data_IF_136088372054
#
_entry.id   IF_136088372054
#
_cell.length_a   1.000
_cell.length_b   1.000
_cell.length_c   1.000
_cell.angle_alpha   90.00
_cell.angle_beta   90.00
_cell.angle_gamma   90.00
#
_symmetry.space_group_name_H-M   'P 1'
#
loop_
_entity.id
_entity.type
_entity.pdbx_description
1 polymer ?
#
# COMPACT_ATOMS: atom_id res chain seq x y z
N UNK A 1 -19.81 -12.93 -23.80
CA UNK A 1 -19.34 -11.70 -22.98
C UNK A 1 -19.17 -10.58 -23.53
N UNK A 2 -19.88 -9.65 -22.95
CA UNK A 2 -19.76 -8.00 -23.12
C UNK A 2 -19.21 -7.97 -22.43
N UNK A 3 -17.72 -7.37 -22.51
CA UNK A 3 -17.22 -6.66 -21.57
C UNK A 3 -17.46 -5.40 -21.40
N UNK A 4 -17.14 -5.40 -19.60
CA UNK A 4 -17.76 -3.74 -19.18
C UNK A 4 -16.40 -2.71 -18.94
N UNK A 5 -16.86 -2.08 -20.34
CA UNK A 5 -15.95 -0.85 -20.62
C UNK A 5 -16.12 0.27 -19.76
N UNK A 6 -16.48 0.39 -18.52
CA UNK A 6 -17.02 1.38 -17.94
C UNK A 6 -15.03 1.28 -16.96
N UNK A 7 -15.11 2.60 -16.26
CA UNK A 7 -13.77 2.67 -15.35
C UNK A 7 -14.15 1.64 -14.38
N UNK A 8 -15.19 1.25 -13.83
CA UNK A 8 -15.01 -0.09 -12.75
C UNK A 8 -14.91 -1.57 -13.11
N UNK A 9 -15.46 -1.66 -14.55
CA UNK A 9 -15.09 -2.78 -14.89
C UNK A 9 -13.61 -3.05 -15.40
N UNK A 10 -12.60 -2.11 -15.65
CA UNK A 10 -11.27 -1.47 -16.38
C UNK A 10 -10.48 -1.81 -14.51
N UNK A 11 -10.74 -1.29 -13.81
CA UNK A 11 -10.20 -1.38 -12.48
C UNK A 11 -10.63 -3.09 -11.89
N UNK A 12 -11.92 -3.76 -12.68
CA UNK A 12 -12.08 -4.88 -12.25
C UNK A 12 -10.96 -5.76 -12.74
N UNK A 13 -10.76 -5.71 -14.09
CA UNK A 13 -9.65 -6.41 -14.90
C UNK A 13 -8.43 -6.35 -14.46
N UNK A 14 -7.94 -5.08 -13.70
CA UNK A 14 -6.77 -4.93 -13.42
C UNK A 14 -6.49 -5.35 -12.10
N UNK A 15 -7.29 -5.73 -11.33
CA UNK A 15 -7.37 -5.92 -9.91
C UNK A 15 -7.50 -7.98 -9.75
N UNK A 16 -8.58 -8.50 -11.21
CA UNK A 16 -8.70 -9.64 -11.09
C UNK A 16 -7.30 -10.48 -11.74
N UNK A 17 -6.28 -9.61 -12.51
CA UNK A 17 -5.01 -10.41 -13.12
C UNK A 17 -3.97 -10.02 -12.24
N UNK A 18 -3.96 -8.83 -12.07
CA UNK A 18 -2.75 -8.61 -10.19
C UNK A 18 -3.41 -9.82 -9.49
N UNK A 19 -4.50 -9.92 -8.82
CA UNK A 19 -4.83 -11.26 -8.10
C UNK A 19 -4.52 -12.47 -8.44
N UNK A 20 -4.61 -13.12 -9.49
CA UNK A 20 -4.61 -14.15 -9.94
C UNK A 20 -6.32 -14.30 -10.13
N UNK A 21 -7.16 -14.18 -9.48
CA UNK A 21 -8.13 -13.86 -9.53
C UNK A 21 -9.13 -13.72 -10.26
N UNK A 22 -10.95 -14.44 -10.90
CA UNK A 22 -12.04 -14.23 -11.79
C UNK A 22 -12.36 -13.07 -10.88
N UNK A 23 -12.64 -12.10 -11.82
CA UNK A 23 -13.85 -10.88 -11.81
C UNK A 23 -14.79 -10.95 -10.72
N UNK A 24 -15.43 -11.83 -10.98
CA UNK A 24 -16.54 -12.75 -10.32
C UNK A 24 -16.39 -12.77 -8.49
N UNK A 25 -15.11 -13.26 -8.39
CA UNK A 25 -14.88 -13.53 -6.95
C UNK A 25 -14.21 -12.67 -6.33
N UNK A 26 -14.52 -11.27 -7.24
CA UNK A 26 -13.65 -10.05 -6.42
C UNK A 26 -14.48 -9.22 -5.41
N UNK A 27 -15.92 -9.55 -5.44
CA UNK A 27 -16.58 -9.31 -4.18
C UNK A 27 -17.01 -10.16 -3.20
N UNK A 28 -16.74 -11.73 -3.44
CA UNK A 28 -16.81 -12.81 -2.49
C UNK A 28 -15.70 -12.75 -1.18
N UNK A 29 -16.40 -12.61 -0.01
CA UNK A 29 -15.61 -12.62 1.18
C UNK A 29 -14.74 -13.54 0.95
N UNK A 30 -13.22 -13.14 1.16
CA UNK A 30 -12.27 -14.52 1.15
C UNK A 30 -12.77 -15.24 2.32
N UNK A 31 -13.36 -16.30 1.94
CA UNK A 31 -13.56 -17.42 2.28
C UNK A 31 -11.80 -18.52 3.08
N UNK A 32 -11.36 -17.88 4.10
CA UNK A 32 -10.55 -18.26 4.29
C UNK A 32 -9.61 -16.84 5.06
N UNK A 33 -9.90 -17.07 6.27
CA UNK A 33 -9.25 -16.03 7.51
C UNK A 33 -7.83 -16.44 6.99
N UNK A 34 -6.85 -15.63 6.96
CA UNK A 34 -5.89 -15.23 6.54
C UNK A 34 -4.65 -16.53 6.81
N UNK A 35 -4.53 -16.73 5.39
CA UNK A 35 -3.55 -17.91 5.02
C UNK A 35 -2.64 -17.50 6.03
N UNK A 36 -2.06 -18.37 7.19
CA UNK A 36 -0.75 -17.70 7.68
C UNK A 36 0.43 -18.01 6.84
N UNK A 37 0.19 -18.72 6.01
CA UNK A 37 1.48 -19.15 4.92
C UNK A 37 1.37 -18.16 3.42
N UNK A 38 2.09 -17.42 3.76
CA UNK A 38 2.52 -16.54 2.33
C UNK A 38 2.41 -17.27 1.34
N UNK A 39 2.20 -17.71 0.36
CA UNK A 39 1.99 -18.12 -1.03
C UNK A 39 3.36 -17.72 -1.79
N UNK A 40 4.60 -18.17 -2.07
CA UNK A 40 5.12 -17.12 -2.80
C UNK A 40 5.37 -15.95 -3.77
N UNK A 41 5.93 -15.03 -3.88
CA UNK A 41 5.32 -14.30 -5.08
C UNK A 41 5.96 -14.55 -6.14
N UNK A 42 5.03 -15.14 -6.75
CA UNK A 42 5.66 -15.65 -8.14
C UNK A 42 5.09 -14.51 -9.13
N UNK A 43 5.50 -13.54 -9.86
CA UNK A 43 5.29 -12.20 -10.78
C UNK A 43 3.85 -11.60 -10.16
N UNK A 44 3.27 -11.60 -11.25
CA UNK A 44 2.46 -10.17 -11.38
C UNK A 44 0.84 -10.51 -11.10
N UNK A 45 1.01 -11.71 -10.45
CA UNK A 45 -0.40 -12.47 -10.62
C UNK A 45 -0.80 -12.62 -8.77
N UNK A 46 0.11 -12.39 -7.95
CA UNK A 46 -0.33 -13.14 -6.94
C UNK A 46 0.16 -11.85 -5.87
N UNK A 47 -0.58 -10.73 -6.06
CA UNK A 47 -1.01 -9.64 -5.32
C UNK A 47 -1.92 -9.72 -4.68
N UNK A 48 -1.91 -9.53 -3.41
CA UNK A 48 -2.76 -9.64 -2.06
C UNK A 48 -4.13 -8.36 -2.47
N UNK A 49 -5.28 -8.84 -2.13
CA UNK A 49 -6.42 -7.89 -2.37
C UNK A 49 -6.37 -7.53 -0.75
N UNK A 50 -6.33 -5.93 -1.29
CA UNK A 50 -6.44 -5.35 -0.13
C UNK A 50 -7.13 -4.69 0.57
N UNK A 51 -7.91 -4.33 2.07
CA UNK A 51 -9.31 -4.35 2.52
C UNK A 51 -9.38 -3.05 2.48
N UNK A 52 -9.67 -1.87 2.26
CA UNK A 52 -9.65 -0.22 1.78
C UNK A 52 -10.26 -0.19 3.44
N UNK A 53 -10.57 -1.02 4.92
CA UNK A 53 -10.71 -0.60 5.96
C UNK A 53 -9.83 -0.72 6.84
N UNK A 54 -8.49 -1.86 6.32
CA UNK A 54 -7.43 -2.06 6.80
C UNK A 54 -6.38 -0.52 6.87
N UNK A 55 -6.93 0.32 6.04
CA UNK A 55 -5.80 1.19 6.17
C UNK A 55 -5.82 2.32 7.13
N UNK A 56 -5.29 2.95 7.64
CA UNK A 56 -4.97 3.85 8.77
C UNK A 56 -4.67 4.95 7.74
N UNK A 57 -5.66 6.01 8.29
CA UNK A 57 -5.94 7.39 7.00
C UNK A 57 -4.49 7.91 7.82
N UNK A 58 -4.75 8.14 9.55
CA UNK A 58 -3.78 8.75 10.21
C UNK A 58 -2.27 8.30 9.88
N UNK A 59 -1.70 7.33 9.75
CA UNK A 59 -0.49 6.86 9.10
C UNK A 59 -0.49 6.44 7.96
N UNK A 60 -1.49 6.85 6.97
CA UNK A 60 -1.51 6.16 5.98
C UNK A 60 -0.67 4.89 5.53
N UNK A 61 -0.96 3.99 6.16
CA UNK A 61 -0.41 2.67 5.70
C UNK A 61 -1.67 1.80 6.29
N UNK A 62 -0.97 0.68 5.37
CA UNK A 62 -2.03 -0.84 5.62
C UNK A 62 -1.50 -1.45 6.94
N UNK A 63 -2.07 -1.16 8.31
CA UNK A 63 -1.45 -1.39 9.36
C UNK A 63 -1.48 -3.19 9.50
N UNK A 64 -2.17 -3.75 8.52
CA UNK A 64 -2.54 -5.79 9.01
C UNK A 64 -1.55 -6.03 8.09
N UNK A 65 -0.96 -5.55 7.05
CA UNK A 65 0.08 -5.98 5.95
C UNK A 65 1.16 -5.49 6.39
N UNK A 66 1.33 -4.50 6.96
CA UNK A 66 2.90 -4.17 7.77
C UNK A 66 2.88 -5.01 9.02
N UNK A 67 1.61 -5.28 10.02
CA UNK A 67 1.88 -6.33 11.11
C UNK A 67 2.20 -7.59 10.56
N UNK A 68 1.75 -7.58 9.37
CA UNK A 68 1.75 -9.91 8.91
C UNK A 68 3.37 -9.77 8.04
N UNK A 69 3.69 -8.65 7.89
CA UNK A 69 5.16 -8.34 7.18
C UNK A 69 6.27 -8.88 8.67
N UNK A 70 6.12 -7.55 9.52
CA UNK A 70 6.78 -7.50 10.51
C UNK A 70 6.93 -8.51 10.94
N UNK A 71 5.78 -9.96 11.70
CA UNK A 71 5.70 -10.95 12.24
C UNK A 71 6.10 -11.81 11.84
N UNK A 72 6.09 -12.01 10.20
CA UNK A 72 7.10 -12.92 9.58
C UNK A 72 8.20 -13.15 9.62
N UNK A 73 8.64 -11.53 9.58
CA UNK A 73 10.14 -11.85 9.21
C UNK A 73 11.26 -11.02 10.31
N UNK A 74 10.74 -10.18 11.40
CA UNK A 74 11.16 -9.78 12.62
C UNK A 74 10.23 -10.11 13.79
N UNK A 75 10.17 -11.43 14.18
CA UNK A 75 8.85 -11.26 15.30
C UNK A 75 9.23 -10.95 16.39
N UNK A 76 10.65 -10.54 17.29
CA UNK A 76 11.06 -9.96 17.90
C UNK A 76 10.65 -8.33 18.19
N UNK A 77 10.59 -7.64 17.11
CA UNK A 77 10.01 -6.59 16.66
C UNK A 77 8.83 -6.71 16.76
N UNK A 78 7.85 -7.02 16.87
CA UNK A 78 6.20 -6.96 16.92
C UNK A 78 5.60 -6.67 17.88
N UNK A 79 6.42 -7.33 19.26
CA UNK A 79 6.55 -6.95 20.68
C UNK A 79 7.05 -5.75 20.76
N UNK A 80 8.25 -5.22 20.34
CA UNK A 80 9.08 -4.18 20.78
C UNK A 80 8.44 -2.85 19.63
N UNK A 81 7.92 -2.81 19.06
CA UNK A 81 6.54 -1.76 18.47
C UNK A 81 5.23 -1.81 18.18
N UNK A 82 4.42 -2.55 19.10
CA UNK A 82 3.51 -3.18 20.21
C UNK A 82 2.51 -2.89 18.81
N UNK A 83 3.18 -3.09 17.68
CA UNK A 83 1.53 -3.40 16.32
C UNK A 83 0.58 -3.74 16.30
N UNK A 84 0.28 -4.87 17.79
CA UNK A 84 -0.84 -5.24 18.07
C UNK A 84 -1.92 -4.70 18.51
N UNK A 85 -1.32 -3.07 18.97
CA UNK A 85 -2.56 -2.65 19.72
C UNK A 85 -2.47 -1.16 19.55
N UNK A 86 -3.26 -0.34 19.86
CA UNK A 86 -3.18 0.63 19.81
C UNK A 86 -2.93 1.68 20.91
N UNK A 87 -1.14 2.05 20.79
CA UNK A 87 -1.03 1.89 21.90
C UNK A 87 0.64 3.31 21.81
N UNK A 88 0.68 3.87 22.58
CA UNK A 88 1.36 5.36 22.43
C UNK A 88 2.62 5.00 21.69
N UNK A 89 3.10 2.92 22.02
CA UNK A 89 5.01 2.10 21.41
C UNK A 89 4.29 2.60 19.90
N UNK A 90 3.42 2.24 19.70
CA UNK A 90 2.97 1.83 18.29
C UNK A 90 3.01 3.15 17.45
N UNK A 91 2.15 4.26 18.19
CA UNK A 91 2.34 5.68 17.75
C UNK A 91 3.49 6.49 17.18
N UNK A 92 4.15 6.02 18.42
CA UNK A 92 5.62 6.67 17.99
C UNK A 92 6.38 6.21 16.51
N UNK A 93 6.61 4.71 16.96
CA UNK A 93 7.06 3.81 15.79
C UNK A 93 6.59 4.18 14.01
N UNK A 94 5.15 4.59 14.11
CA UNK A 94 4.52 5.14 13.05
C UNK A 94 4.65 6.57 12.20
N UNK A 95 4.66 7.53 13.65
CA UNK A 95 5.44 9.14 13.62
C UNK A 95 6.54 8.71 12.82
N UNK A 96 7.55 7.74 13.44
CA UNK A 96 8.76 7.82 13.09
C UNK A 96 8.98 7.66 11.83
N UNK A 97 8.35 6.40 11.12
CA UNK A 97 7.94 6.11 10.06
C UNK A 97 8.11 7.09 8.47
N UNK A 98 6.60 7.46 9.17
CA UNK A 98 6.32 8.78 8.23
C UNK A 98 7.34 9.74 8.24
N UNK A 99 7.97 10.34 9.36
CA UNK A 99 8.67 11.21 9.46
C UNK A 99 10.22 10.75 8.24
N UNK A 100 10.40 9.57 8.56
CA UNK A 100 11.25 9.08 7.39
C UNK A 100 10.98 9.08 6.13
N UNK A 101 10.26 8.90 5.85
CA UNK A 101 9.51 8.60 4.58
C UNK A 101 8.98 10.23 3.96
N UNK A 102 8.93 11.23 4.72
CA UNK A 102 8.92 12.51 4.24
C UNK A 102 10.31 13.18 3.81
N UNK A 103 10.91 12.51 4.63
CA UNK A 103 12.61 13.23 4.17
C UNK A 103 13.32 12.30 3.01
N UNK A 104 12.96 10.78 2.85
CA UNK A 104 13.90 10.32 2.31
C UNK A 104 13.09 9.68 0.80
N UNK A 105 11.61 10.15 1.18
CA UNK A 105 11.03 8.79 0.54
C UNK A 105 10.85 7.22 0.72
N UNK A 106 9.78 6.92 -0.04
CA UNK A 106 9.26 5.85 0.63
C UNK A 106 10.55 4.52 -0.37
N UNK A 107 10.67 5.12 -1.45
CA UNK A 107 11.26 4.09 -2.24
C UNK A 107 13.22 3.77 -1.35
N UNK A 108 13.25 4.42 -0.73
CA UNK A 108 14.79 4.32 0.30
C UNK A 108 14.37 4.12 1.23
N UNK A 109 13.20 4.38 1.89
CA UNK A 109 13.15 3.97 3.19
C UNK A 109 12.52 2.07 3.14
N UNK A 110 11.75 1.49 2.23
CA UNK A 110 11.80 0.42 1.83
C UNK A 110 12.85 0.09 1.55
N UNK A 111 14.19 0.40 1.01
CA UNK A 111 15.58 -0.41 0.76
C UNK A 111 16.45 -0.39 2.05
N UNK A 112 16.12 0.70 2.75
CA UNK A 112 17.31 0.97 3.81
C UNK A 112 16.70 0.96 5.54
N UNK A 113 15.71 0.41 5.06
CA UNK A 113 14.61 0.30 6.59
C UNK A 113 14.68 1.61 7.65
N UNK A 114 14.09 1.61 8.64
CA UNK A 114 14.08 2.45 9.53
C UNK A 114 14.13 1.97 10.89
N UNK A 115 15.62 2.83 11.18
CA UNK A 115 16.07 3.07 12.85
C UNK A 115 15.25 3.52 13.92
N UNK A 116 14.40 3.13 15.17
CA UNK A 116 13.30 2.85 16.04
C UNK A 116 14.01 2.99 17.26
N UNK A 117 14.60 3.95 17.77
CA UNK A 117 15.18 3.59 19.53
C UNK A 117 16.20 2.46 18.51
N UNK A 118 16.70 1.56 19.64
CA UNK A 118 17.95 0.25 19.64
C UNK A 118 17.36 -0.33 17.99
N UNK A 119 16.36 -0.13 17.69
CA UNK A 119 15.89 -1.17 16.44
C UNK A 119 15.80 -0.82 15.18
N UNK A 120 16.77 -1.57 14.57
CA UNK A 120 16.92 -1.90 13.05
C UNK A 120 14.97 -2.35 12.08
N UNK A 121 14.55 -1.79 11.65
CA UNK A 121 13.10 -2.45 11.30
C UNK A 121 13.32 -2.11 9.64
N UNK A 122 13.40 -3.62 9.08
CA UNK A 122 13.73 -3.56 7.69
C UNK A 122 12.27 -3.59 7.13
N UNK A 123 12.17 -2.83 6.29
CA UNK A 123 10.50 -2.48 5.58
C UNK A 123 10.33 -3.52 3.93
N UNK A 124 11.56 -3.99 3.49
CA UNK A 124 11.38 -4.92 2.72
C UNK A 124 12.97 -5.23 2.06
N UNK A 125 12.29 -6.89 1.73
CA UNK A 125 13.57 -7.52 1.09
C UNK A 125 13.66 -8.04 -0.62
N UNK A 126 14.77 -7.30 -0.99
CA UNK A 126 15.00 -7.01 -2.40
C UNK A 126 15.48 -8.17 -3.42
N UNK A 127 15.38 -8.08 -4.43
CA UNK A 127 15.34 -9.35 -5.61
C UNK A 127 16.16 -10.00 -5.45
N UNK A 128 16.24 -11.69 -4.95
CA UNK A 128 17.49 -12.86 -4.61
C UNK A 128 18.69 -12.39 -5.78
N UNK A 129 19.82 -12.70 -5.63
CA UNK A 129 20.56 -12.99 -6.45
C UNK A 129 20.64 -14.56 -7.23
N UNK A 130 20.79 -14.68 -7.96
CA UNK A 130 20.46 -16.20 -8.62
C UNK A 130 21.78 -17.13 -7.51
N UNK A 131 20.97 -18.50 -6.83
CA UNK A 131 21.67 -19.18 -5.81
C UNK A 131 21.70 -18.63 -4.74
N UNK A 132 21.08 -17.77 -4.26
CA UNK A 132 20.72 -17.75 -2.83
C UNK A 132 19.89 -17.88 -2.37
N UNK A 133 19.32 -18.92 -1.76
CA UNK A 133 18.26 -19.39 -1.31
C UNK A 133 17.85 -18.59 -0.25
N UNK A 134 18.79 -18.19 0.53
CA UNK A 134 18.20 -17.62 1.73
C UNK A 134 17.58 -16.14 1.65
N UNK A 135 18.20 -15.21 0.71
CA UNK A 135 18.10 -14.05 0.32
C UNK A 135 16.34 -14.37 -1.02
N UNK A 136 15.87 -15.49 -1.08
CA UNK A 136 15.00 -15.81 -1.90
C UNK A 136 13.70 -16.20 -1.03
N UNK A 137 14.02 -16.96 0.17
CA UNK A 137 13.28 -17.39 0.99
C UNK A 137 12.97 -15.46 1.87
N UNK A 138 13.95 -14.77 1.78
CA UNK A 138 13.32 -13.44 2.80
C UNK A 138 12.37 -12.57 1.42
N UNK A 139 12.49 -12.72 -0.01
CA UNK A 139 12.31 -12.13 -0.98
C UNK A 139 10.45 -12.24 -0.97
N UNK A 140 9.82 -13.80 -0.86
CA UNK A 140 8.77 -14.79 -0.93
C UNK A 140 8.01 -14.23 0.48
N UNK A 141 8.58 -13.32 1.38
CA UNK A 141 7.88 -13.19 2.34
C UNK A 141 7.13 -11.48 2.51
N UNK A 142 7.88 -10.79 1.69
CA UNK A 142 7.19 -9.37 1.29
C UNK A 142 5.92 -9.59 0.95
N UNK A 143 5.03 -8.76 1.39
CA UNK A 143 3.51 -8.78 0.91
C UNK A 143 3.30 -7.37 -0.03
N UNK A 144 3.14 -7.89 -1.18
CA UNK A 144 2.22 -6.90 -2.48
C UNK A 144 0.76 -6.94 -2.00
N UNK A 145 -0.12 -5.75 -2.66
CA UNK A 145 -1.42 -5.81 -2.03
C UNK A 145 -1.82 -4.43 -2.89
N UNK A 146 -2.59 -5.03 -3.97
CA UNK A 146 -3.63 -3.95 -4.64
C UNK A 146 -5.09 -3.55 -3.57
N UNK A 147 -5.42 -2.40 -3.59
CA UNK A 147 -6.70 -1.81 -2.66
C UNK A 147 -7.28 -0.94 -4.07
N UNK A 148 -8.76 -1.52 -3.52
CA UNK A 148 -9.64 -0.82 -4.67
C UNK A 148 -10.31 0.55 -3.46
N UNK A 149 -10.69 1.68 -4.25
CA UNK A 149 -11.58 2.06 -3.56
C UNK A 149 -10.74 2.67 -2.76
N UNK A 150 -9.90 3.22 -2.82
CA UNK A 150 -9.15 3.82 -0.93
C UNK A 150 -9.44 5.25 -1.00
N UNK A 151 -10.29 5.17 0.44
CA UNK A 151 -10.44 6.53 0.93
C UNK A 151 -9.56 6.80 1.77
N UNK A 152 -8.23 8.02 1.60
CA UNK A 152 -7.24 8.22 2.05
C UNK A 152 -7.13 9.28 2.79
N UNK A 153 -8.67 10.47 2.67
CA UNK A 153 -8.56 12.01 3.42
C UNK A 153 -8.58 11.50 4.44
N UNK A 154 -8.23 12.43 5.60
CA UNK A 154 -8.38 12.34 7.17
C UNK A 154 -9.82 12.76 7.47
N UNK A 155 -10.82 13.49 6.23
CA UNK A 155 -11.48 14.87 6.53
C UNK A 155 -12.85 14.00 6.11
N UNK A 156 -13.04 12.45 6.13
CA UNK A 156 -13.84 11.60 5.17
C UNK A 156 -14.72 12.33 4.22
N UNK A 157 -13.67 13.11 3.65
CA UNK A 157 -14.61 13.46 2.36
C UNK A 157 -14.86 11.82 1.62
N UNK A 158 -15.93 12.12 0.12
CA UNK A 158 -16.35 10.95 -0.13
C UNK A 158 -15.09 10.85 -1.87
N UNK A 159 -14.11 11.25 -1.56
CA UNK A 159 -12.71 10.90 -2.36
C UNK A 159 -11.90 9.96 -2.32
N UNK A 160 -12.33 9.09 -3.22
CA UNK A 160 -11.59 7.58 -3.09
C UNK A 160 -9.96 7.40 -4.42
N UNK A 161 -9.20 6.77 -4.09
CA UNK A 161 -8.66 6.54 -5.36
C UNK A 161 -8.39 4.95 -5.81
N UNK A 162 -8.87 5.11 -7.38
CA UNK A 162 -9.58 3.69 -7.89
C UNK A 162 -8.75 2.16 -7.11
N UNK A 163 -7.18 3.21 -7.43
CA UNK A 163 -7.04 1.84 -6.86
C UNK A 163 -5.17 2.48 -5.90
N UNK A 164 -4.75 1.83 -5.29
CA UNK A 164 -3.55 1.85 -4.38
C UNK A 164 -2.50 0.34 -4.35
N UNK A 165 -1.19 0.82 -4.92
CA UNK A 165 -0.58 -0.48 -4.47
C UNK A 165 0.37 -0.45 -3.34
N UNK A 166 0.17 -0.74 -2.47
CA UNK A 166 1.62 -1.33 -1.38
C UNK A 166 2.24 -2.85 -1.19
N UNK A 167 3.60 -1.86 -0.44
CA UNK A 167 4.38 -3.53 0.13
C UNK A 167 4.77 -3.17 1.07
N UNK A 168 4.32 -4.00 1.96
CA UNK A 168 4.40 -4.21 3.55
C UNK A 168 3.86 -3.68 4.25
N UNK A 169 2.38 -3.04 3.35
CA UNK A 169 1.74 -2.51 3.80
C UNK A 169 2.43 -0.56 3.59
N UNK A 170 2.72 -0.09 3.19
CA UNK A 170 3.06 0.83 2.69
C UNK A 170 3.00 1.56 1.48
N UNK A 171 2.35 1.93 1.00
CA UNK A 171 1.65 2.73 -0.04
C UNK A 171 2.75 3.28 -1.08
N UNK A 172 2.91 2.43 -2.68
CA UNK A 172 4.09 2.57 -3.53
C UNK A 172 3.28 3.64 -4.72
N UNK A 173 2.44 3.60 -4.93
CA UNK A 173 1.57 4.11 -6.23
C UNK A 173 0.30 4.11 -5.98
N UNK A 174 -0.44 4.91 -6.85
CA UNK A 174 -1.61 5.28 -6.69
C UNK A 174 -2.62 5.41 -8.16
N UNK A 175 -3.07 5.03 -8.28
CA UNK A 175 -4.05 4.87 -9.84
C UNK A 175 -5.14 5.53 -10.15
N UNK A 176 -5.70 6.83 -10.78
CA UNK A 176 -7.18 7.25 -11.27
C UNK A 176 -7.58 6.85 -13.06
N UNK A 177 -8.11 5.99 -12.75
CA UNK A 177 -8.54 5.17 -14.07
C UNK A 177 -9.65 5.96 -14.88
N UNK A 178 -9.34 6.01 -15.90
CA UNK A 178 -10.23 7.15 -17.07
C UNK A 178 -10.74 6.73 -18.48
N UNK A 179 -12.44 6.79 -18.55
CA UNK A 179 -12.48 5.80 -19.72
C UNK A 179 -12.34 6.49 -20.50
N UNK A 180 -11.65 6.49 -21.96
CA UNK A 180 -11.63 6.93 -23.33
C UNK A 180 -12.84 7.24 -23.99
N UNK A 181 -13.61 6.47 -23.87
CA UNK A 181 -15.16 6.49 -24.21
C UNK A 181 -15.94 7.93 -23.45
N UNK A 182 -15.63 8.46 -22.38
CA UNK A 182 -16.52 9.42 -21.73
C UNK A 182 -15.73 11.17 -22.27
N UNK A 183 -15.14 10.84 -23.03
CA UNK A 183 -14.06 12.20 -23.84
C UNK A 183 -13.60 13.25 -22.43
N UNK A 184 -12.35 12.35 -21.42
CA UNK A 184 -12.57 12.75 -20.59
C UNK A 184 -10.78 12.23 -20.92
N UNK A 185 -9.62 13.09 -20.50
CA UNK A 185 -8.34 12.99 -21.42
C UNK A 185 -7.41 12.71 -20.16
N UNK A 186 -6.35 12.19 -20.44
CA UNK A 186 -5.01 11.76 -19.34
C UNK A 186 -4.77 13.51 -18.32
N UNK A 187 -5.16 14.64 -19.14
CA UNK A 187 -4.80 16.09 -19.33
C UNK A 187 -5.61 16.23 -17.85
N UNK A 188 -6.92 15.75 -17.77
CA UNK A 188 -8.12 16.10 -17.29
C UNK A 188 -7.82 15.10 -15.58
N UNK A 189 -7.24 13.50 -15.70
CA UNK A 189 -7.14 13.01 -14.81
C UNK A 189 -6.01 14.22 -14.13
N UNK A 190 -4.54 13.90 -14.67
CA UNK A 190 -3.63 15.07 -14.08
C UNK A 190 -4.62 16.31 -13.50
N UNK A 191 -5.27 16.97 -13.98
CA UNK A 191 -5.43 18.20 -13.06
C UNK A 191 -6.35 17.72 -11.74
N UNK A 192 -6.93 16.51 -11.90
CA UNK A 192 -8.17 16.34 -10.89
C UNK A 192 -7.03 16.25 -9.91
N UNK A 193 -6.08 15.33 -10.27
CA UNK A 193 -4.97 14.62 -9.03
C UNK A 193 -4.20 16.31 -8.42
N UNK A 194 -3.56 16.28 -9.56
CA UNK A 194 -2.82 17.92 -8.85
C UNK A 194 -4.41 19.12 -8.04
N UNK A 195 -5.55 19.22 -8.33
CA UNK A 195 -6.39 19.72 -7.33
C UNK A 195 -6.61 19.16 -6.16
N UNK A 196 -6.62 17.89 -5.96
CA UNK A 196 -6.85 17.25 -4.61
C UNK A 196 -5.69 17.25 -4.04
N UNK A 197 -4.26 17.38 -4.67
CA UNK A 197 -3.42 17.11 -4.05
C UNK A 197 -3.02 19.16 -3.74
N UNK A 198 -3.57 19.87 -4.15
CA UNK A 198 -2.88 21.40 -3.67
C UNK A 198 -4.44 21.27 -2.74
N UNK A 199 -5.57 21.07 -2.38
CA UNK A 199 -6.59 21.07 -1.02
C UNK A 199 -5.84 20.62 -0.20
N UNK A 200 -5.10 19.82 -0.18
CA UNK A 200 -4.43 19.27 0.98
C UNK A 200 -3.47 20.31 1.62
N UNK A 201 -2.66 21.22 0.28
CA UNK A 201 -1.47 21.83 1.47
C UNK A 201 -2.31 22.90 2.05
N UNK A 202 -4.17 23.47 1.54
CA UNK A 202 -4.47 24.47 2.45
C UNK A 202 -5.06 24.15 3.43
N UNK A 203 -5.12 22.85 3.62
CA UNK A 203 -5.83 22.18 5.29
C UNK A 203 -4.59 21.85 6.37
N UNK A 204 -2.78 21.79 5.72
CA UNK A 204 -2.13 21.83 7.19
C UNK A 204 -1.55 22.96 7.48
N UNK A 205 -1.51 23.29 8.69
CA UNK A 205 -1.01 24.46 8.93
C UNK A 205 0.60 24.14 9.48
N UNK A 206 1.33 24.58 9.06
CA UNK A 206 3.04 24.44 9.52
C UNK A 206 3.65 23.36 9.62
N UNK A 207 3.63 22.15 8.91
CA UNK A 207 4.80 21.41 9.87
C UNK A 207 3.79 19.95 8.52
N UNK A 208 3.53 19.89 7.35
CA UNK A 208 3.18 19.54 6.10
C UNK A 208 4.37 18.74 5.80
N UNK A 209 4.04 16.95 5.44
CA UNK A 209 4.47 16.23 4.10
C UNK A 209 4.96 16.75 2.89
N UNK A 210 6.10 16.85 2.59
CA UNK A 210 6.10 16.98 1.73
C UNK A 210 5.90 16.28 0.43
N UNK A 211 4.97 16.17 -0.40
CA UNK A 211 4.73 14.88 -1.00
C UNK A 211 5.15 14.93 -2.38
N UNK A 212 6.22 13.77 -2.56
CA UNK A 212 6.63 13.78 -3.65
C UNK A 212 6.39 14.18 -5.08
N UNK A 213 7.06 14.80 -6.29
CA UNK A 213 6.53 15.07 -7.15
C UNK A 213 7.78 14.45 -7.83
N UNK A 214 7.52 13.30 -8.71
CA UNK A 214 8.48 12.83 -9.78
C UNK A 214 8.36 14.17 -11.13
N UNK A 215 9.88 14.59 -10.94
CA UNK A 215 10.11 15.13 -12.01
C UNK A 215 10.56 14.87 -13.29
#
# INVERSE_FOLDING_TARGET
MTTDTSEKGLESLIVADMAGRRIEDLGAPTAGGFSEEPEPFVGLHNWLLGDPKAYDRAWTVDLVQLRAFVSATQPPLLAALDLDNDSPTRQKFLARLQGEIGKRGIIDVLRHGVKHGQHDVDLFYGTPSPGNAKAAERFALNRFSVTRQLRYSRDDTAHALDLALFINGLPVATFELKNSLTKQTVEDAVEQYKRDCQRRRQIVPDGGVKVYQPG
#
